data_IF_351199992481
#
_entry.id   IF_351199992481
#
_cell.length_a   1.000
_cell.length_b   1.000
_cell.length_c   1.000
_cell.angle_alpha   90.00
_cell.angle_beta   90.00
_cell.angle_gamma   90.00
#
_symmetry.space_group_name_H-M   'P 1'
#
loop_
_entity.id
_entity.type
_entity.pdbx_description
1 polymer ?
#
# COMPACT_ATOMS: atom_id res chain seq x y z
N UNK A 1 4.22 11.44 -2.85
CA UNK A 1 3.26 12.23 -1.58
C UNK A 1 3.33 12.51 -0.26
N UNK A 2 3.35 13.80 -0.14
CA UNK A 2 3.98 13.66 1.89
C UNK A 2 3.53 12.59 2.85
N UNK A 3 3.98 11.76 3.44
CA UNK A 3 3.55 11.02 4.05
C UNK A 3 2.59 11.90 5.31
N UNK A 4 1.39 11.80 5.29
CA UNK A 4 0.51 11.67 6.67
C UNK A 4 0.53 10.66 7.61
N UNK A 5 1.26 12.07 8.99
CA UNK A 5 1.39 11.47 9.82
C UNK A 5 0.82 12.02 11.00
N UNK A 6 -0.16 10.85 11.74
CA UNK A 6 -1.13 11.33 12.91
C UNK A 6 -0.59 11.75 13.91
N UNK A 7 1.20 11.88 13.80
CA UNK A 7 1.94 12.24 15.09
C UNK A 7 1.93 11.96 16.42
N UNK A 8 1.24 10.91 16.49
CA UNK A 8 0.92 10.12 17.86
C UNK A 8 1.72 9.21 18.69
N UNK A 9 1.99 9.01 19.52
CA UNK A 9 3.36 7.97 20.06
C UNK A 9 2.05 6.62 21.04
N UNK A 10 1.48 6.69 19.83
CA UNK A 10 0.49 5.28 20.00
C UNK A 10 0.59 4.28 18.63
N UNK A 11 0.34 2.97 19.51
CA UNK A 11 0.76 1.61 18.09
C UNK A 11 -0.32 2.11 17.03
N UNK A 12 -1.72 2.46 17.61
CA UNK A 12 -2.65 2.56 16.34
C UNK A 12 -2.53 3.15 15.23
N UNK A 13 -2.00 4.95 15.92
CA UNK A 13 -1.20 5.69 14.86
C UNK A 13 -0.48 5.47 13.77
N UNK A 14 1.24 4.54 14.48
CA UNK A 14 2.11 4.13 13.57
C UNK A 14 1.64 2.64 12.25
N UNK A 15 0.23 2.41 12.66
CA UNK A 15 0.34 1.29 12.06
C UNK A 15 -0.67 2.13 10.97
N UNK A 16 -1.68 3.17 11.29
CA UNK A 16 -2.78 3.94 10.22
C UNK A 16 -1.59 4.83 9.33
N UNK A 17 -0.42 5.46 9.57
CA UNK A 17 0.64 5.60 8.83
C UNK A 17 1.06 4.90 7.98
N UNK A 18 1.42 3.57 8.36
CA UNK A 18 1.40 2.85 7.15
C UNK A 18 0.68 2.26 6.37
N UNK A 19 -0.55 1.69 6.74
CA UNK A 19 -1.68 1.12 6.28
C UNK A 19 -3.11 2.18 5.51
N UNK A 20 -2.40 3.17 5.71
CA UNK A 20 -3.38 4.51 5.51
C UNK A 20 -3.17 5.33 4.35
N UNK A 21 -2.41 4.35 3.88
CA UNK A 21 -1.94 5.24 2.38
C UNK A 21 -3.09 4.66 1.25
N UNK A 22 -2.95 5.22 0.38
CA UNK A 22 -4.23 5.11 -0.86
C UNK A 22 -4.43 3.88 -0.76
N UNK A 23 -3.38 2.95 -1.40
CA UNK A 23 -2.95 1.39 -2.42
C UNK A 23 -2.80 0.67 -1.35
N UNK A 24 -2.16 0.51 -0.13
CA UNK A 24 -1.73 -0.09 0.99
C UNK A 24 -2.60 -1.56 0.94
N UNK A 25 -3.67 -1.08 1.61
CA UNK A 25 -4.85 -2.26 1.96
C UNK A 25 -4.83 -3.25 0.79
N UNK A 26 -5.23 -2.35 -0.84
CA UNK A 26 -5.36 -2.78 -1.96
C UNK A 26 -4.35 -3.70 -2.49
N UNK A 27 -2.96 -3.59 -2.30
CA UNK A 27 -1.97 -4.71 -2.60
C UNK A 27 -1.77 -5.74 -1.35
N UNK A 28 -2.54 -5.67 -0.16
CA UNK A 28 -2.59 -6.44 0.42
C UNK A 28 -3.87 -7.23 0.39
N UNK A 29 -4.89 -7.06 0.20
CA UNK A 29 -5.77 -7.82 -0.50
C UNK A 29 -5.58 -8.75 -1.61
N UNK A 30 -4.58 -7.79 -2.99
CA UNK A 30 -4.53 -8.92 -3.70
C UNK A 30 -3.68 -9.96 -3.66
N UNK A 31 -2.48 -10.00 -2.51
CA UNK A 31 -1.33 -10.98 -2.19
C UNK A 31 -2.25 -11.52 -0.95
N UNK A 32 -3.55 -11.56 -0.54
CA UNK A 32 -3.82 -12.75 0.10
C UNK A 32 -3.99 -14.01 0.02
N UNK A 33 -4.64 -14.12 -1.35
CA UNK A 33 -4.63 -15.80 -2.01
C UNK A 33 -3.39 -16.20 -2.31
N UNK A 34 -2.15 -15.50 -2.40
CA UNK A 34 -0.55 -15.73 -2.47
C UNK A 34 0.09 -14.81 -3.47
N UNK A 35 0.65 -15.01 -3.69
CA UNK A 35 2.30 -14.00 -4.06
C UNK A 35 1.61 -14.12 -5.54
N UNK A 36 1.95 -12.70 -6.22
CA UNK A 36 1.64 -12.94 -7.39
C UNK A 36 2.43 -11.61 -8.18
N UNK A 37 2.33 -11.66 -9.88
CA UNK A 37 3.71 -11.01 -10.15
C UNK A 37 3.20 -9.73 -10.37
N UNK A 38 4.05 -8.82 -10.19
CA UNK A 38 3.94 -7.18 -10.68
C UNK A 38 2.90 -6.46 -11.68
N UNK A 39 3.13 -7.32 -12.92
CA UNK A 39 2.36 -7.11 -13.84
C UNK A 39 0.69 -7.63 -13.24
N UNK A 40 -0.01 -8.50 -13.20
CA UNK A 40 -0.82 -9.04 -12.29
C UNK A 40 -1.28 -7.90 -11.14
N UNK A 41 -0.04 -7.69 -10.31
CA UNK A 41 -0.57 -6.81 -9.22
C UNK A 41 -0.75 -5.30 -9.80
N UNK A 42 -0.13 -4.93 -10.77
CA UNK A 42 -0.42 -3.75 -11.90
C UNK A 42 -1.69 -3.55 -12.33
N UNK A 43 -1.94 -4.50 -13.19
CA UNK A 43 -3.79 -4.90 -13.87
C UNK A 43 -4.60 -4.32 -13.30
N UNK A 44 -4.44 -5.11 -11.52
CA UNK A 44 -5.82 -5.48 -10.94
C UNK A 44 -6.08 -4.08 -10.24
N UNK A 45 -4.82 -2.87 -10.09
CA UNK A 45 -4.89 -1.91 -9.22
C UNK A 45 -4.84 -0.67 -10.73
N UNK A 46 -6.13 -0.50 -11.49
CA UNK A 46 -5.93 0.33 -12.38
C UNK A 46 -6.00 1.90 -11.97
N UNK A 47 -4.67 2.60 -12.23
CA UNK A 47 -4.35 3.69 -12.01
C UNK A 47 -3.63 4.20 -10.73
N UNK A 48 -2.54 3.09 -10.80
CA UNK A 48 -1.51 3.27 -9.74
C UNK A 48 -0.40 3.24 -10.34
N UNK A 49 0.39 4.11 -10.09
CA UNK A 49 1.96 4.61 -10.94
C UNK A 49 2.88 3.25 -10.28
N UNK A 50 3.72 3.10 -11.82
CA UNK A 50 4.53 1.89 -11.72
C UNK A 50 5.07 1.82 -10.62
N UNK A 51 5.86 3.22 -10.06
CA UNK A 51 7.02 4.26 -9.28
C UNK A 51 6.19 3.89 -8.01
N UNK A 52 4.73 4.09 -7.68
CA UNK A 52 4.00 4.48 -6.14
C UNK A 52 3.77 2.44 -6.32
N UNK A 53 3.84 1.52 -7.10
CA UNK A 53 3.89 0.10 -6.92
C UNK A 53 5.45 -0.39 -6.58
N UNK A 54 6.14 -0.03 -7.19
CA UNK A 54 7.62 -0.48 -6.99
C UNK A 54 8.34 -0.13 -5.60
N UNK A 55 8.01 1.32 -5.22
CA UNK A 55 8.13 2.00 -3.85
C UNK A 55 7.51 0.71 -2.58
N UNK A 56 6.36 -0.32 -2.56
CA UNK A 56 5.59 -1.01 -1.65
C UNK A 56 5.89 -2.37 -1.83
N UNK A 57 6.79 -2.35 -2.87
CA UNK A 57 7.37 -3.97 -2.78
C UNK A 57 8.74 -4.50 -2.42
#
# INVERSE_FOLDING_TARGET
MARRSYQQFCGLAAALDVVGERWALLIVRDLVPGPRRFSDLFEGLPGIATDMLAERL
#
